data_IF_429583351254
#
_entry.id   IF_429583351254
#
_cell.length_a   1.000
_cell.length_b   1.000
_cell.length_c   1.000
_cell.angle_alpha   90.00
_cell.angle_beta   90.00
_cell.angle_gamma   90.00
#
_symmetry.space_group_name_H-M   'P 1'
#
loop_
_entity.id
_entity.type
_entity.pdbx_description
1 polymer ?
#
# COMPACT_ATOMS: atom_id res chain seq x y z
N UNK A 1 48.25 8.63 26.54
CA UNK A 1 47.12 8.70 26.63
C UNK A 1 47.13 10.22 26.49
N UNK A 2 47.01 10.20 24.77
CA UNK A 2 45.95 9.50 24.28
C UNK A 2 44.86 10.27 24.01
N UNK A 3 44.65 11.54 23.34
CA UNK A 3 43.45 12.04 22.91
C UNK A 3 43.29 11.58 21.50
N UNK A 4 42.05 10.71 21.38
CA UNK A 4 41.92 10.47 19.65
C UNK A 4 40.31 11.17 19.52
N UNK A 5 40.70 11.86 18.40
CA UNK A 5 39.19 12.44 17.82
C UNK A 5 38.63 11.53 17.40
N UNK A 6 37.67 11.64 17.39
CA UNK A 6 36.07 10.93 16.06
C UNK A 6 35.33 12.56 15.93
N UNK A 7 35.79 13.15 15.09
CA UNK A 7 34.91 13.48 13.69
C UNK A 7 33.62 13.07 13.53
N UNK A 8 33.33 14.87 13.56
CA UNK A 8 32.30 15.16 13.07
C UNK A 8 31.78 14.27 11.64
N UNK A 9 30.70 13.64 11.48
CA UNK A 9 30.35 13.04 10.71
C UNK A 9 28.76 14.00 9.98
N UNK A 10 29.41 15.37 9.13
CA UNK A 10 28.28 16.21 8.07
C UNK A 10 27.63 15.19 7.23
N UNK A 11 26.60 14.67 7.49
CA UNK A 11 25.41 14.23 7.01
C UNK A 11 24.30 15.13 6.28
N UNK A 12 24.11 14.77 5.01
CA UNK A 12 23.22 15.46 4.54
C UNK A 12 22.37 15.31 4.66
N UNK A 13 21.12 16.30 4.36
CA UNK A 13 19.95 16.57 4.62
C UNK A 13 19.51 15.45 3.38
N UNK A 14 19.31 14.25 3.52
CA UNK A 14 18.73 13.39 2.51
C UNK A 14 17.28 13.95 2.89
N UNK A 15 16.86 14.28 1.94
CA UNK A 15 15.11 14.76 1.60
C UNK A 15 14.38 13.64 1.65
N UNK A 16 14.17 12.69 3.65
CA UNK A 16 13.27 11.63 3.79
C UNK A 16 12.25 11.62 2.93
N UNK A 17 12.33 11.06 1.75
CA UNK A 17 11.17 10.55 0.81
C UNK A 17 10.40 9.62 1.85
N UNK A 18 9.02 9.68 1.93
CA UNK A 18 8.19 8.63 2.64
C UNK A 18 7.81 7.55 1.83
N UNK A 19 7.90 6.19 2.18
CA UNK A 19 7.47 5.30 1.77
C UNK A 19 6.21 4.94 0.91
N UNK A 20 5.04 5.96 1.64
CA UNK A 20 3.40 5.75 1.35
C UNK A 20 3.92 6.72 -0.56
N UNK A 21 4.44 7.73 -0.69
CA UNK A 21 5.17 8.37 -1.54
C UNK A 21 5.72 7.50 -2.82
N UNK A 22 6.38 6.59 -2.42
CA UNK A 22 7.24 5.96 -3.44
C UNK A 22 6.78 5.21 -3.92
N UNK A 23 5.45 4.06 -2.61
CA UNK A 23 4.32 3.21 -3.43
C UNK A 23 3.11 4.10 -3.94
N UNK A 24 2.79 5.00 -3.85
CA UNK A 24 2.16 5.77 -4.81
C UNK A 24 2.58 6.42 -5.93
N UNK A 25 3.82 6.22 -6.47
CA UNK A 25 4.24 7.20 -7.35
C UNK A 25 4.84 5.95 -8.63
N UNK A 26 5.08 4.74 -7.48
CA UNK A 26 5.25 3.45 -8.59
C UNK A 26 3.74 2.33 -9.03
N UNK A 27 2.59 3.02 -7.60
CA UNK A 27 1.55 2.73 -8.59
C UNK A 27 0.74 3.29 -9.96
N UNK A 28 1.16 4.63 -9.29
CA UNK A 28 0.78 5.35 -11.11
C UNK A 28 1.51 5.30 -12.08
N UNK A 29 2.48 5.08 -11.81
CA UNK A 29 3.52 4.25 -13.11
C UNK A 29 3.15 2.94 -13.81
N UNK A 30 2.50 2.33 -13.24
CA UNK A 30 1.72 1.34 -13.42
C UNK A 30 0.29 1.05 -13.83
N UNK A 31 -0.27 2.86 -13.68
CA UNK A 31 -1.70 3.42 -14.47
C UNK A 31 -2.26 2.89 -13.67
N UNK A 32 -2.24 2.65 -12.41
CA UNK A 32 -3.51 2.12 -11.59
C UNK A 32 -4.45 3.41 -11.47
N UNK A 33 -5.34 3.23 -11.94
CA UNK A 33 -6.62 4.21 -12.03
C UNK A 33 -7.55 4.51 -10.25
N UNK A 34 -7.87 3.14 -9.97
CA UNK A 34 -8.60 2.87 -8.96
C UNK A 34 -8.03 2.24 -7.81
N UNK A 35 -8.50 2.56 -6.49
CA UNK A 35 -8.11 1.68 -5.52
C UNK A 35 -9.19 1.48 -4.33
N UNK A 36 -9.66 0.27 -4.04
CA UNK A 36 -10.71 -0.07 -3.43
C UNK A 36 -10.30 -0.83 -1.65
N UNK A 37 -11.07 -0.45 -0.86
CA UNK A 37 -10.53 -0.68 0.81
C UNK A 37 -11.04 -0.11 1.52
N UNK A 38 -10.75 -0.56 2.90
CA UNK A 38 -11.11 0.04 3.95
C UNK A 38 -10.60 0.85 5.05
N UNK A 39 -10.28 2.10 4.61
CA UNK A 39 -9.21 2.66 5.29
C UNK A 39 -9.31 2.51 6.86
N UNK A 40 -7.81 2.22 7.27
CA UNK A 40 -7.45 2.49 8.86
C UNK A 40 -6.01 3.18 8.74
N UNK A 41 -5.77 3.13 9.89
CA UNK A 41 -4.46 4.23 10.35
C UNK A 41 -3.13 3.98 9.62
N UNK A 42 -2.72 2.73 9.34
CA UNK A 42 -1.74 2.44 9.00
C UNK A 42 -1.68 2.51 7.08
N UNK A 43 -2.88 2.65 6.63
CA UNK A 43 -2.96 2.76 5.11
C UNK A 43 -3.34 3.72 4.89
N UNK A 44 -3.46 4.70 5.96
CA UNK A 44 -4.55 6.33 5.41
C UNK A 44 -3.32 6.85 4.50
N UNK A 45 -1.80 7.05 4.99
CA UNK A 45 -0.68 7.55 4.60
C UNK A 45 -0.43 7.59 2.96
N UNK A 46 -0.83 5.91 2.79
CA UNK A 46 -0.57 5.66 1.33
C UNK A 46 -1.83 5.91 0.18
N UNK A 47 -3.30 5.78 1.08
CA UNK A 47 -4.59 5.89 0.33
C UNK A 47 -4.29 7.52 -0.15
N UNK A 48 -3.70 8.90 1.03
CA UNK A 48 -3.54 10.10 0.56
C UNK A 48 -2.86 10.50 -0.19
N UNK A 49 -1.01 9.66 -0.41
CA UNK A 49 0.00 9.84 -1.57
C UNK A 49 -0.86 9.70 -2.60
N UNK A 50 -1.34 8.49 -2.66
CA UNK A 50 -1.89 8.03 -4.05
C UNK A 50 -3.41 8.72 -4.75
N UNK A 51 -3.92 9.55 -3.70
CA UNK A 51 -5.00 10.58 -4.20
C UNK A 51 -4.72 11.79 -4.56
N UNK A 52 -3.33 12.27 -3.80
CA UNK A 52 -2.35 13.17 -4.43
C UNK A 52 -1.47 13.47 -6.29
N UNK A 53 -1.73 11.73 -6.37
CA UNK A 53 -1.16 11.94 -7.63
C UNK A 53 -2.56 11.26 -8.70
N UNK A 54 -3.39 11.61 -8.14
CA UNK A 54 -4.55 11.64 -9.39
C UNK A 54 -5.56 9.42 -9.31
N UNK A 55 -4.78 9.07 -8.12
CA UNK A 55 -5.69 7.71 -8.01
C UNK A 55 -7.01 7.67 -7.43
N UNK A 56 -7.58 7.15 -7.86
CA UNK A 56 -9.19 7.49 -7.24
C UNK A 56 -9.34 6.19 -6.20
N UNK A 57 -9.81 6.71 -4.77
CA UNK A 57 -9.67 5.52 -3.39
C UNK A 57 -11.30 5.56 -3.30
N UNK A 58 -11.85 3.96 -3.42
CA UNK A 58 -13.40 3.84 -3.24
C UNK A 58 -13.42 3.13 -2.19
N UNK A 59 -14.07 3.77 -0.97
CA UNK A 59 -14.18 3.10 0.45
C UNK A 59 -15.29 2.03 0.33
N UNK A 60 -15.38 0.97 0.74
CA UNK A 60 -16.00 -0.12 0.93
C UNK A 60 -16.49 -0.65 2.80
N UNK A 61 -17.42 -1.13 2.61
CA UNK A 61 -17.53 -1.57 3.69
C UNK A 61 -17.47 -2.85 4.11
N UNK A 62 -16.51 -3.99 3.49
CA UNK A 62 -16.12 -4.91 3.50
C UNK A 62 -15.50 -5.46 2.79
N UNK A 63 -14.10 -5.92 3.19
CA UNK A 63 -12.35 -5.84 2.71
C UNK A 63 -12.54 -6.83 1.45
N UNK A 64 -13.77 -8.18 1.31
CA UNK A 64 -13.82 -8.98 0.59
C UNK A 64 -14.46 -8.43 -0.52
N UNK A 65 -15.13 -7.17 -0.14
CA UNK A 65 -15.82 -6.78 -1.51
C UNK A 65 -14.63 -5.80 -2.33
N UNK A 66 -14.20 -5.37 -1.43
CA UNK A 66 -12.92 -4.18 -2.28
C UNK A 66 -11.92 -5.53 -3.24
N UNK A 67 -11.82 -6.27 -2.75
CA UNK A 67 -10.97 -7.54 -3.61
C UNK A 67 -11.81 -8.19 -4.91
N UNK A 68 -12.39 -7.88 -4.58
CA UNK A 68 -13.71 -8.08 -5.70
C UNK A 68 -13.73 -7.39 -6.06
N UNK A 69 -13.97 -6.26 -5.99
CA UNK A 69 -14.01 -4.42 -7.07
C UNK A 69 -12.72 -4.78 -7.78
N UNK A 70 -11.73 -4.50 -6.81
CA UNK A 70 -10.29 -4.54 -7.40
C UNK A 70 -9.51 -5.37 -8.31
N UNK A 71 -10.34 -6.37 -8.25
CA UNK A 71 -10.06 -7.88 -9.25
C UNK A 71 -10.61 -7.97 -10.78
N UNK A 72 -12.22 -7.41 -10.01
CA UNK A 72 -13.04 -6.89 -11.77
C UNK A 72 -12.39 -5.44 -12.23
N UNK A 73 -12.09 -4.50 -11.35
CA UNK A 73 -11.64 -3.25 -12.39
C UNK A 73 -10.37 -4.11 -13.31
N UNK A 74 -9.25 -4.86 -12.84
CA UNK A 74 -8.04 -5.59 -13.47
C UNK A 74 -8.49 -6.11 -14.27
N UNK A 75 -9.61 -7.40 -14.39
CA UNK A 75 -10.51 -7.86 -15.64
C UNK A 75 -11.01 -7.39 -16.64
N UNK A 76 -11.89 -6.18 -16.27
CA UNK A 76 -12.14 -5.76 -17.01
C UNK A 76 -11.32 -4.41 -17.53
N UNK A 77 -10.41 -3.69 -17.10
CA UNK A 77 -10.03 -2.60 -17.92
C UNK A 77 -8.11 -3.38 -18.40
N UNK A 78 -7.97 -4.41 -17.72
CA UNK A 78 -6.84 -4.85 -18.08
C UNK A 78 -5.65 -4.35 -17.69
N UNK A 79 -5.74 -3.58 -16.34
CA UNK A 79 -4.84 -3.28 -15.43
C UNK A 79 -4.70 -3.16 -13.94
N UNK A 80 -3.93 -3.36 -13.33
CA UNK A 80 -3.94 -4.11 -12.28
C UNK A 80 -4.92 -3.12 -11.53
N UNK A 81 -6.00 -3.40 -10.24
CA UNK A 81 -6.75 -3.04 -9.33
C UNK A 81 -5.89 -3.02 -8.16
N UNK A 82 -6.36 -2.24 -7.07
CA UNK A 82 -5.29 -1.98 -6.27
C UNK A 82 -6.33 -2.41 -4.84
N UNK A 83 -6.02 -3.28 -4.15
CA UNK A 83 -6.64 -3.50 -2.56
C UNK A 83 -6.35 -2.82 -1.95
N UNK A 84 -7.02 -2.14 -0.78
CA UNK A 84 -5.85 -1.33 0.10
C UNK A 84 -6.97 -1.93 1.73
N UNK A 85 -6.12 -2.81 2.52
CA UNK A 85 -6.58 -3.47 3.62
C UNK A 85 -5.34 -2.98 4.78
N UNK A 86 -6.20 -3.16 5.89
CA UNK A 86 -5.23 -2.75 7.34
C UNK A 86 -4.72 -4.22 7.33
N UNK A 87 -3.71 -4.47 7.93
CA UNK A 87 -3.49 -5.47 8.89
C UNK A 87 -4.27 -6.03 9.81
N UNK A 88 -3.73 -7.46 9.97
CA UNK A 88 -4.83 -7.94 11.11
C UNK A 88 -5.94 -8.40 10.85
N UNK A 89 -7.71 -8.47 10.64
CA UNK A 89 -8.61 -8.63 10.67
C UNK A 89 -8.72 -8.51 9.05
N UNK A 90 -8.61 -7.19 8.97
CA UNK A 90 -8.72 -6.50 7.57
C UNK A 90 -8.20 -7.56 6.13
N UNK A 91 -6.80 -8.23 6.65
CA UNK A 91 -6.56 -8.85 5.48
C UNK A 91 -6.74 -10.75 5.51
N UNK A 92 -7.30 -10.61 6.58
CA UNK A 92 -7.77 -12.22 6.89
C UNK A 92 -9.53 -12.28 5.87
N UNK A 93 -9.95 -10.96 5.98
CA UNK A 93 -11.69 -11.07 5.39
C UNK A 93 -10.97 -10.62 4.03
N UNK A 94 -10.12 -10.01 3.55
CA UNK A 94 -9.59 -9.56 2.23
C UNK A 94 -9.24 -11.01 1.45
N UNK A 95 -8.62 -12.34 1.79
CA UNK A 95 -8.34 -13.62 1.94
C UNK A 95 -8.95 -14.57 1.11
N UNK A 96 -10.37 -14.39 1.00
CA UNK A 96 -11.63 -14.71 0.20
C UNK A 96 -11.21 -14.03 -1.18
N UNK A 97 -11.31 -13.19 -1.58
CA UNK A 97 -11.74 -12.17 -2.70
C UNK A 97 -10.27 -12.31 -3.65
N UNK A 98 -9.00 -12.14 -2.23
CA UNK A 98 -7.77 -12.80 -2.76
C UNK A 98 -7.44 -14.40 -4.12
N UNK A 99 -7.97 -15.00 -3.07
CA UNK A 99 -8.02 -16.34 -3.55
C UNK A 99 -9.14 -16.77 -4.60
N UNK A 100 -9.93 -16.00 -4.67
CA UNK A 100 -11.10 -15.87 -5.94
C UNK A 100 -10.38 -15.27 -7.04
N UNK A 101 -9.68 -14.28 -6.67
CA UNK A 101 -9.24 -13.47 -7.80
C UNK A 101 -7.61 -14.70 -8.76
N UNK A 102 -6.76 -15.43 -7.45
CA UNK A 102 -6.59 -16.35 -7.80
C UNK A 102 -6.40 -17.19 -8.67
N UNK A 103 -7.53 -17.85 -8.30
CA UNK A 103 -8.27 -18.89 -9.53
C UNK A 103 -8.92 -18.43 -10.71
N UNK A 104 -9.12 -17.54 -10.70
CA UNK A 104 -9.89 -16.92 -12.18
C UNK A 104 -8.81 -16.12 -13.06
N UNK A 105 -7.27 -16.26 -12.35
CA UNK A 105 -6.47 -15.81 -12.92
C UNK A 105 -6.81 -14.28 -13.10
N UNK A 106 -7.28 -13.47 -12.54
CA UNK A 106 -7.42 -11.68 -12.48
C UNK A 106 -6.01 -11.67 -12.12
N UNK A 107 -5.69 -9.91 -12.64
CA UNK A 107 -4.66 -9.34 -12.38
C UNK A 107 -5.09 -9.47 -10.78
N UNK A 108 -3.95 -9.80 -10.28
CA UNK A 108 -4.09 -9.68 -8.55
C UNK A 108 -3.84 -8.68 -8.14
N UNK A 109 -4.91 -8.09 -7.34
CA UNK A 109 -4.92 -6.86 -6.47
C UNK A 109 -3.90 -6.69 -5.58
N UNK A 110 -3.00 -5.45 -5.93
CA UNK A 110 -1.80 -5.34 -5.21
C UNK A 110 -2.76 -5.02 -3.43
N UNK A 111 -1.96 -5.84 -2.26
CA UNK A 111 -2.12 -5.98 -1.36
C UNK A 111 -1.00 -5.44 -0.64
N UNK A 112 -1.54 -4.44 0.43
CA UNK A 112 -0.48 -3.69 1.05
C UNK A 112 -0.44 -3.54 2.32
N UNK A 113 0.72 -4.24 3.29
CA UNK A 113 0.51 -4.75 4.48
C UNK A 113 1.68 -4.26 5.16
N UNK A 114 1.27 -2.46 5.55
CA UNK A 114 2.21 -1.87 6.51
C UNK A 114 2.28 -3.23 7.92
N UNK A 115 3.61 -3.79 8.40
CA UNK A 115 4.08 -4.05 9.49
C UNK A 115 4.52 -2.75 9.83
N UNK A 116 4.37 -2.78 11.42
CA UNK A 116 5.30 -1.88 12.40
C UNK A 116 6.78 -2.99 11.96
N UNK A 117 7.38 -1.80 11.51
CA UNK A 117 9.16 -2.46 11.85
C UNK A 117 9.11 -3.43 13.00
N UNK A 118 10.08 -4.48 13.01
CA UNK A 118 10.48 -4.56 14.18
C UNK A 118 11.59 -4.19 14.46
N UNK A 119 11.12 -2.91 15.89
CA UNK A 119 11.97 -1.84 16.18
C UNK A 119 11.81 -0.83 17.09
N UNK A 120 9.97 -0.66 17.37
CA UNK A 120 9.88 -0.05 18.42
C UNK A 120 8.64 -0.42 18.92
N UNK A 121 8.66 -0.91 20.14
CA UNK A 121 8.31 -1.16 21.55
C UNK A 121 9.28 -1.46 22.83
N UNK A 122 9.15 -0.25 23.78
CA UNK A 122 9.95 -0.85 24.81
C UNK A 122 9.12 -1.82 25.49
#
# INVERSE_FOLDING_TARGET
>A
MGKSNFAESSDKSEEQVSGAEVIAQALKTQDVAYMFGIVGIPVTEIAVAAQKLGIRYVGMRNEQAACYAASAIGYLTGRPGVCLVVSGPGLIHALGGMANANMNCWLKPVDYIPSSLPGQAA
#
